data_IF_019821921909
#
_entry.id   IF_019821921909
#
_cell.length_a   1.000
_cell.length_b   1.000
_cell.length_c   1.000
_cell.angle_alpha   90.00
_cell.angle_beta   90.00
_cell.angle_gamma   90.00
#
_symmetry.space_group_name_H-M   'P 1'
#
loop_
_entity.id
_entity.type
_entity.pdbx_description
1 polymer ?
#
# COMPACT_ATOMS: atom_id res chain seq x y z
N UNK A 1 11.87 10.05 4.84
CA UNK A 1 11.95 8.99 5.61
C UNK A 1 10.60 9.41 6.53
N UNK A 2 10.47 10.71 6.50
CA UNK A 2 9.68 11.28 7.81
C UNK A 2 7.94 11.55 6.98
N UNK A 3 8.30 12.01 6.00
CA UNK A 3 7.11 11.77 5.03
C UNK A 3 6.06 10.88 4.87
N UNK A 4 6.85 9.61 4.45
CA UNK A 4 6.32 8.17 4.69
C UNK A 4 5.58 7.74 6.07
N UNK A 5 6.32 8.33 6.37
CA UNK A 5 5.62 7.61 8.33
C UNK A 5 4.26 8.30 8.46
N UNK A 6 4.51 10.17 8.12
CA UNK A 6 3.45 11.16 8.46
C UNK A 6 2.50 10.50 7.68
N UNK A 7 2.63 10.02 6.50
CA UNK A 7 1.19 9.62 5.70
C UNK A 7 0.68 7.92 6.35
N UNK A 8 1.79 7.40 6.72
CA UNK A 8 0.99 6.04 7.43
C UNK A 8 0.10 6.26 8.75
N UNK A 9 0.99 7.26 9.17
CA UNK A 9 0.29 7.81 10.98
C UNK A 9 -1.63 8.45 10.62
N UNK A 10 -1.27 9.50 9.48
CA UNK A 10 -2.28 10.00 8.70
C UNK A 10 -3.52 8.66 8.31
N UNK A 11 -3.40 7.99 7.64
CA UNK A 11 -4.19 6.54 7.15
C UNK A 11 -4.48 5.76 8.47
N UNK A 12 -3.70 5.78 8.99
CA UNK A 12 -3.92 5.23 10.55
C UNK A 12 -5.07 5.48 11.53
N UNK A 13 -4.70 6.86 11.22
CA UNK A 13 -6.06 7.66 12.11
C UNK A 13 -7.49 7.61 11.84
N UNK A 14 -7.41 8.07 10.23
CA UNK A 14 -8.47 8.10 9.14
C UNK A 14 -9.12 6.62 9.36
N UNK A 15 -8.58 5.64 8.53
CA UNK A 15 -8.84 4.19 9.04
C UNK A 15 -9.71 3.93 10.38
N UNK A 16 -8.82 4.22 11.36
CA UNK A 16 -9.16 3.71 12.80
C UNK A 16 -10.04 4.47 13.44
N UNK A 17 -10.71 5.59 13.07
CA UNK A 17 -11.67 6.37 13.42
C UNK A 17 -12.75 5.75 13.01
N UNK A 18 -12.58 5.07 11.52
CA UNK A 18 -14.14 4.61 10.83
C UNK A 18 -14.05 2.74 11.50
N UNK A 19 -13.33 2.35 11.64
CA UNK A 19 -12.98 1.08 11.84
C UNK A 19 -11.84 0.54 12.94
N UNK A 20 -12.49 0.31 14.38
CA UNK A 20 -11.61 0.17 15.30
C UNK A 20 -11.28 -1.10 15.36
N UNK A 21 -9.95 -1.54 15.31
CA UNK A 21 -9.09 -2.59 15.54
C UNK A 21 -8.83 -3.11 14.31
N UNK A 22 -8.50 -2.15 13.01
CA UNK A 22 -7.71 -2.01 11.96
C UNK A 22 -6.49 -1.63 12.35
N UNK A 23 -5.49 -2.44 11.50
CA UNK A 23 -4.28 -2.28 11.46
C UNK A 23 -3.55 -1.89 9.62
N UNK A 24 -2.53 -1.33 9.90
CA UNK A 24 -2.07 -0.70 8.92
C UNK A 24 -0.45 -0.39 8.20
N UNK A 25 -0.48 -1.37 7.29
CA UNK A 25 0.99 -1.73 7.14
C UNK A 25 1.82 -1.36 5.30
N UNK A 26 2.85 -0.61 5.71
CA UNK A 26 3.43 -1.01 4.63
C UNK A 26 3.46 -2.41 3.91
N UNK A 27 4.00 -2.24 2.85
CA UNK A 27 3.95 -3.72 1.74
C UNK A 27 5.31 -3.23 0.71
N UNK A 28 5.33 -4.25 -0.29
CA UNK A 28 5.98 -3.84 -0.87
C UNK A 28 7.41 -3.47 -1.15
N UNK A 29 7.68 -2.82 -2.16
CA UNK A 29 9.05 -2.40 -2.31
C UNK A 29 9.83 -1.34 -1.50
N UNK A 30 8.65 -0.65 -0.91
CA UNK A 30 8.95 0.12 -0.10
C UNK A 30 9.06 -0.08 1.52
N UNK A 31 8.95 -1.02 1.39
CA UNK A 31 9.10 -2.19 2.99
C UNK A 31 10.23 -2.89 2.89
N UNK A 32 10.97 -3.55 2.10
CA UNK A 32 11.78 -4.15 1.32
C UNK A 32 13.11 -3.73 0.93
N UNK A 33 13.18 -2.01 0.84
CA UNK A 33 14.68 -1.51 0.36
C UNK A 33 14.86 -1.86 -1.07
N UNK A 34 13.82 -2.25 -1.40
CA UNK A 34 13.98 -2.71 -2.88
C UNK A 34 13.30 -1.98 -3.99
N UNK A 35 13.09 -0.22 -3.22
CA UNK A 35 12.28 0.66 -4.03
C UNK A 35 12.77 1.38 -4.60
N UNK A 36 13.09 1.97 -5.99
CA UNK A 36 13.60 2.53 -6.71
C UNK A 36 12.99 4.48 -6.13
N UNK A 37 13.60 5.19 -6.37
CA UNK A 37 13.54 6.62 -5.66
C UNK A 37 12.52 7.26 -6.48
N UNK A 38 11.56 6.35 -7.26
CA UNK A 38 10.13 7.15 -7.80
C UNK A 38 9.20 5.76 -6.86
N UNK A 39 9.16 5.07 -6.41
CA UNK A 39 8.56 4.37 -6.29
C UNK A 39 7.11 4.30 -5.40
N UNK A 40 6.25 3.84 -5.33
CA UNK A 40 4.94 4.29 -4.96
C UNK A 40 5.11 3.65 -3.68
N UNK A 41 4.15 4.46 -2.46
CA UNK A 41 3.69 3.56 -1.20
C UNK A 41 3.11 2.69 -1.13
N UNK A 42 2.73 1.71 -0.95
CA UNK A 42 2.46 0.28 -0.80
C UNK A 42 1.53 0.18 0.57
N UNK A 43 0.24 0.26 0.55
CA UNK A 43 0.11 0.02 2.42
C UNK A 43 -0.89 -0.83 2.12
N UNK A 44 -1.04 -1.58 3.44
CA UNK A 44 -2.14 -3.08 3.17
C UNK A 44 -2.75 -2.67 4.49
N UNK A 45 -4.59 -2.60 4.91
CA UNK A 45 -4.89 -2.49 6.09
C UNK A 45 -5.44 -3.89 6.32
N UNK A 46 -5.22 -4.39 7.46
CA UNK A 46 -6.18 -5.46 7.82
C UNK A 46 -7.11 -4.82 9.02
N UNK A 47 -8.56 -5.48 8.43
CA UNK A 47 -9.33 -5.09 9.00
C UNK A 47 -10.03 -6.79 9.41
N UNK A 48 -9.12 -7.22 10.80
CA UNK A 48 -9.40 -8.42 10.95
C UNK A 48 -10.92 -8.80 11.68
N UNK A 49 -11.90 -7.83 11.79
CA UNK A 49 -13.66 -8.27 11.86
C UNK A 49 -13.99 -8.18 10.78
N UNK A 50 -13.76 -8.05 9.38
CA UNK A 50 -14.17 -8.08 8.07
C UNK A 50 -14.67 -10.17 7.39
N UNK A 51 -15.34 -10.42 7.68
CA UNK A 51 -15.77 -11.58 6.78
C UNK A 51 -15.65 -11.94 5.73
N UNK A 52 -15.27 -12.59 4.90
CA UNK A 52 -14.74 -12.40 3.98
C UNK A 52 -15.80 -13.35 2.60
N UNK A 53 -16.75 -13.06 2.81
CA UNK A 53 -18.10 -12.70 2.14
C UNK A 53 -18.00 -11.91 0.92
N UNK A 54 -18.83 -11.74 -0.42
CA UNK A 54 -18.23 -10.69 -1.57
C UNK A 54 -18.80 -9.08 -1.03
N UNK A 55 -20.39 -9.46 -0.96
CA UNK A 55 -21.41 -8.32 -0.45
C UNK A 55 -20.25 -7.73 0.51
N UNK A 56 -20.23 -8.30 1.56
CA UNK A 56 -19.82 -7.76 2.67
C UNK A 56 -18.70 -7.05 2.42
N UNK A 57 -17.39 -7.33 1.88
CA UNK A 57 -16.54 -7.19 1.53
C UNK A 57 -16.75 -5.41 0.56
N UNK A 58 -17.24 -5.70 -0.35
CA UNK A 58 -17.91 -4.92 -1.47
C UNK A 58 -18.57 -3.01 -0.25
N UNK A 59 -18.96 -3.78 0.49
CA UNK A 59 -20.10 -2.46 1.80
C UNK A 59 -18.15 -2.25 2.44
N UNK A 60 -17.33 -2.74 2.67
CA UNK A 60 -16.77 -1.89 3.42
C UNK A 60 -15.43 -1.99 2.94
N UNK A 61 -15.29 -2.38 1.87
CA UNK A 61 -14.31 -1.34 0.81
C UNK A 61 -14.66 0.15 0.33
N UNK A 62 -16.12 0.10 0.30
CA UNK A 62 -16.96 1.92 0.07
C UNK A 62 -17.04 2.46 1.31
N UNK A 63 -16.72 1.97 2.59
CA UNK A 63 -16.56 2.54 3.67
C UNK A 63 -14.97 2.56 3.70
N UNK A 64 -14.11 2.19 3.74
CA UNK A 64 -12.90 2.49 3.73
C UNK A 64 -12.12 3.48 2.19
N UNK A 65 -13.11 3.61 1.65
CA UNK A 65 -12.09 4.86 0.55
C UNK A 65 -12.98 6.23 0.91
N UNK A 66 -14.38 5.98 1.63
CA UNK A 66 -14.50 7.10 2.12
C UNK A 66 -13.98 7.61 3.56
N UNK A 67 -13.47 6.63 4.13
CA UNK A 67 -12.33 7.15 5.45
C UNK A 67 -10.89 7.43 4.49
N UNK A 68 -10.62 6.97 3.56
CA UNK A 68 -9.45 7.46 2.99
C UNK A 68 -9.77 9.17 2.04
N UNK A 69 -10.98 9.24 2.12
CA UNK A 69 -11.07 10.59 0.65
C UNK A 69 -10.73 11.93 1.44
N UNK A 70 -10.70 12.04 3.09
CA UNK A 70 -9.99 13.25 3.22
C UNK A 70 -8.58 13.34 3.26
N UNK A 71 -7.52 11.97 3.50
CA UNK A 71 -6.50 11.86 3.27
C UNK A 71 -6.29 12.08 1.79
N UNK A 72 -7.09 11.65 0.33
CA UNK A 72 -6.64 11.71 -0.72
C UNK A 72 -6.59 13.59 -1.13
N UNK A 73 -7.45 13.95 -0.43
CA UNK A 73 -8.34 15.39 -0.31
C UNK A 73 -8.63 15.82 -2.32
N UNK A 74 -9.42 14.74 -2.36
CA UNK A 74 -9.81 14.61 -4.13
C UNK A 74 -9.29 13.49 -5.24
N UNK A 75 -7.95 13.68 -5.12
CA UNK A 75 -7.51 12.92 -6.00
C UNK A 75 -7.41 11.31 -5.61
N UNK A 76 -8.52 11.16 -5.36
CA UNK A 76 -8.91 9.47 -5.68
C UNK A 76 -9.22 8.59 -7.02
N UNK A 77 -7.88 8.12 -7.64
CA UNK A 77 -8.49 7.46 -8.92
C UNK A 77 -8.81 6.46 -9.31
N UNK A 78 -8.66 5.55 -8.49
CA UNK A 78 -9.38 4.23 -8.87
C UNK A 78 -10.66 3.83 -8.04
N UNK A 79 -11.99 3.90 -8.84
CA UNK A 79 -13.12 3.17 -7.77
C UNK A 79 -13.53 1.72 -8.70
N UNK A 80 -12.39 0.99 -8.66
CA UNK A 80 -13.26 -0.31 -9.46
C UNK A 80 -13.05 -1.56 -8.30
N UNK A 81 -14.45 -1.04 -7.58
CA UNK A 81 -15.38 -1.71 -6.88
C UNK A 81 -15.36 -3.40 -6.91
N UNK A 82 -15.69 -3.57 -8.49
CA UNK A 82 -15.37 -4.72 -9.28
C UNK A 82 -14.48 -5.94 -9.51
N UNK A 83 -13.39 -5.20 -9.34
CA UNK A 83 -11.65 -5.88 -8.99
C UNK A 83 -11.75 -6.85 -8.12
N UNK A 84 -11.33 -8.04 -8.73
CA UNK A 84 -11.16 -9.35 -7.61
C UNK A 84 -10.62 -8.88 -6.38
N UNK A 85 -9.69 -7.97 -6.34
CA UNK A 85 -8.69 -6.51 -5.61
C UNK A 85 -8.68 -5.52 -5.61
N UNK A 86 -10.18 -4.88 -5.05
CA UNK A 86 -10.01 -3.49 -4.82
C UNK A 86 -8.96 -2.61 -4.53
N UNK A 87 -8.06 -2.21 -5.40
CA UNK A 87 -6.93 -1.23 -4.97
C UNK A 87 -7.29 0.52 -5.24
N UNK A 88 -7.26 0.91 -3.86
CA UNK A 88 -7.83 2.32 -4.23
C UNK A 88 -6.40 3.04 -3.94
N UNK A 89 -6.54 3.60 -5.51
CA UNK A 89 -4.71 4.63 -5.94
C UNK A 89 -5.31 5.73 -5.86
N UNK A 90 -4.03 6.33 -4.28
CA UNK A 90 -4.16 8.21 -4.71
C UNK A 90 -2.98 8.74 -4.62
N UNK A 91 -3.41 9.93 -4.84
CA UNK A 91 -1.50 10.90 -4.76
C UNK A 91 -1.93 11.93 -3.29
N UNK A 92 -0.88 12.08 -2.77
CA UNK A 92 -0.82 12.78 -1.87
C UNK A 92 -0.44 14.33 -2.22
N UNK A 93 -0.49 15.49 -1.42
CA UNK A 93 -0.76 16.74 -1.98
C UNK A 93 0.68 17.24 -2.34
N UNK A 94 0.96 18.16 -3.08
CA UNK A 94 2.05 18.54 -3.76
C UNK A 94 3.19 19.13 -2.48
N UNK A 95 2.78 18.99 -1.54
CA UNK A 95 3.58 19.91 -0.17
C UNK A 95 2.45 18.55 0.85
N UNK A 96 3.95 17.63 1.81
CA UNK A 96 4.95 17.86 1.30
C UNK A 96 6.04 17.33 0.70
N UNK A 97 4.97 16.54 -0.92
CA UNK A 97 5.53 15.55 -1.76
C UNK A 97 4.42 14.49 -2.50
N UNK A 98 4.09 15.19 -3.73
CA UNK A 98 3.36 14.20 -4.33
C UNK A 98 4.02 12.76 -4.83
N UNK A 99 3.20 11.74 -3.92
CA UNK A 99 3.91 10.94 -4.00
C UNK A 99 2.27 9.61 -4.00
N UNK A 100 2.58 8.99 -5.45
CA UNK A 100 1.72 7.44 -5.06
C UNK A 100 1.24 6.76 -4.26
N UNK A 101 -0.08 6.50 -4.12
CA UNK A 101 -0.36 5.60 -2.62
C UNK A 101 -1.10 4.39 -3.21
N UNK A 102 -0.87 3.23 -3.72
CA UNK A 102 -1.63 2.04 -3.69
C UNK A 102 -2.27 1.70 -2.34
N UNK A 103 -3.42 1.80 -2.09
CA UNK A 103 -4.25 1.13 -1.14
C UNK A 103 -4.70 -0.14 -1.36
N UNK A 104 -4.20 -1.58 -0.39
CA UNK A 104 -4.89 -2.62 -0.66
C UNK A 104 -5.73 -2.91 0.69
N UNK A 105 -7.03 -4.26 0.71
CA UNK A 105 -7.47 -4.68 2.06
C UNK A 105 -7.03 -5.79 2.39
N UNK A 106 -7.07 -6.37 3.76
CA UNK A 106 -6.48 -7.69 3.89
C UNK A 106 -5.75 -8.56 3.05
N UNK A 107 -4.58 -8.06 2.61
CA UNK A 107 -3.36 -8.61 1.72
C UNK A 107 -2.69 -9.60 2.71
N UNK A 108 -2.84 -10.52 3.26
CA UNK A 108 -2.20 -11.55 3.82
C UNK A 108 -0.47 -11.93 3.25
N UNK A 109 -0.88 -12.05 1.97
CA UNK A 109 -0.03 -12.95 0.94
C UNK A 109 1.22 -11.59 0.41
N UNK A 110 0.31 -10.08 0.88
CA UNK A 110 0.90 -9.20 0.86
C UNK A 110 2.47 -9.36 2.24
N UNK A 111 2.13 -9.33 3.25
CA UNK A 111 2.72 -8.79 4.45
C UNK A 111 3.84 -10.37 4.73
N UNK A 112 2.98 -11.55 3.55
CA UNK A 112 4.16 -12.69 3.79
C UNK A 112 5.08 -12.57 2.58
N UNK A 113 4.73 -11.95 1.50
CA UNK A 113 6.10 -11.75 0.70
C UNK A 113 6.98 -10.36 1.08
N UNK A 114 6.77 -9.44 1.87
CA UNK A 114 7.60 -8.55 2.84
C UNK A 114 8.61 -9.74 3.86
N UNK A 115 8.11 -10.69 4.61
CA UNK A 115 8.62 -11.03 4.90
C UNK A 115 9.90 -12.18 4.52
N UNK A 116 9.58 -12.80 3.63
CA UNK A 116 10.32 -13.79 2.55
C UNK A 116 11.27 -12.64 1.62
N UNK A 117 11.17 -11.50 1.23
CA UNK A 117 12.07 -11.11 1.30
C UNK A 117 12.90 -10.49 2.07
N UNK A 118 12.78 -10.14 2.84
CA UNK A 118 13.34 -9.20 4.40
C UNK A 118 14.47 -10.36 4.63
N UNK A 119 13.93 -11.76 4.74
CA UNK A 119 14.25 -12.75 5.34
C UNK A 119 15.81 -13.22 4.30
N UNK A 120 15.67 -13.13 3.17
CA UNK A 120 16.06 -13.37 1.47
C UNK A 120 17.20 -12.26 1.82
N UNK A 121 16.82 -10.79 1.55
CA UNK A 121 17.98 -10.12 1.98
C UNK A 121 18.95 -10.13 3.28
N UNK A 122 18.72 -10.21 4.12
CA UNK A 122 19.58 -10.64 5.29
C UNK A 122 20.47 -11.83 5.06
N UNK A 123 19.87 -12.81 4.47
CA UNK A 123 20.80 -13.98 4.22
C UNK A 123 22.03 -13.55 3.41
N UNK A 124 21.53 -12.57 2.07
CA UNK A 124 22.77 -12.13 1.40
C UNK A 124 22.44 -10.61 0.96
N UNK A 125 23.34 -10.10 1.13
CA UNK A 125 22.97 -8.48 0.58
C UNK A 125 23.62 -8.19 -0.28
N UNK A 126 24.00 -8.84 -1.62
CA UNK A 126 24.35 -8.67 -3.00
C UNK A 126 23.27 -9.00 -3.75
N UNK A 127 22.07 -9.93 -3.13
CA UNK A 127 20.56 -9.63 -3.97
C UNK A 127 19.97 -8.62 -3.94
N UNK A 128 20.10 -7.24 -3.34
CA UNK A 128 19.58 -6.08 -3.50
C UNK A 128 19.91 -5.52 -4.56
N UNK A 129 21.43 -5.60 -4.53
CA UNK A 129 21.91 -4.31 -5.97
C UNK A 129 21.48 -5.23 -7.41
N UNK A 130 21.00 -6.36 -7.07
CA UNK A 130 21.58 -7.22 -8.80
C UNK A 130 19.49 -7.28 -8.62
N UNK A 131 18.64 -7.05 -8.08
CA UNK A 131 17.30 -7.27 -7.67
C UNK A 131 16.68 -5.97 -8.02
N UNK A 132 17.49 -4.31 -7.60
CA UNK A 132 17.28 -2.88 -8.49
C UNK A 132 17.58 -2.96 -9.60
N UNK A 133 18.78 -3.46 -10.31
CA UNK A 133 19.44 -3.44 -11.73
C UNK A 133 18.46 -4.54 -12.62
N UNK A 134 17.78 -5.79 -12.23
CA UNK A 134 16.48 -6.25 -12.89
C UNK A 134 15.49 -5.15 -12.94
N UNK A 135 15.05 -5.11 -11.62
CA UNK A 135 13.89 -4.03 -11.57
C UNK A 135 13.98 -2.80 -12.65
N UNK A 136 14.76 -2.28 -13.17
CA UNK A 136 15.55 -0.67 -13.62
C UNK A 136 15.21 -1.53 -14.95
N UNK A 137 15.90 -2.32 -15.33
CA UNK A 137 16.21 -3.25 -16.68
C UNK A 137 14.47 -2.91 -16.91
N UNK A 138 13.64 -4.09 -16.24
CA UNK A 138 12.18 -4.20 -16.77
C UNK A 138 11.46 -2.86 -17.08
N UNK A 139 11.59 -1.99 -16.18
CA UNK A 139 10.92 -0.79 -15.95
C UNK A 139 11.13 0.18 -17.62
N UNK A 140 12.54 -0.08 -17.92
CA UNK A 140 13.23 0.57 -18.94
C UNK A 140 12.42 -0.33 -20.41
N UNK A 141 12.06 -1.83 -20.10
CA UNK A 141 11.34 -2.38 -21.35
C UNK A 141 9.60 -1.82 -21.80
N UNK A 142 9.01 -1.37 -20.62
CA UNK A 142 8.15 -0.54 -21.18
C UNK A 142 6.78 -1.44 -20.92
N UNK A 143 6.89 -2.26 -19.69
CA UNK A 143 6.08 -3.39 -19.46
C UNK A 143 5.32 -2.28 -18.54
#
# INVERSE_FOLDING_TARGET
MELRYAILDTVGRAVRARFPGATVHWFGSSATAMGLSSADLDINIMLPFLRPTQEASQHHLKQLARALEPVAQGKFVNKNWWAKLPVSNFTTLEEPGSLPIDVAANRQDACDGKRLAQQLLAADARLRPAVLLLKHILKGLGT
#
